data_IF_929308105532
#
_entry.id   IF_929308105532
#
_cell.length_a   1.000
_cell.length_b   1.000
_cell.length_c   1.000
_cell.angle_alpha   90.00
_cell.angle_beta   90.00
_cell.angle_gamma   90.00
#
_symmetry.space_group_name_H-M   'P 1'
#
loop_
_entity.id
_entity.type
_entity.pdbx_description
1 polymer ?
#
# COMPACT_ATOMS: atom_id res chain seq x y z
N UNK A 1 -29.28 -33.33 -69.57
CA UNK A 1 -30.69 -34.11 -68.47
C UNK A 1 -29.83 -35.26 -68.00
N UNK A 2 -29.17 -35.42 -66.86
CA UNK A 2 -29.22 -36.43 -65.31
C UNK A 2 -28.36 -36.10 -64.29
N UNK A 3 -28.69 -35.65 -63.28
CA UNK A 3 -27.79 -35.85 -62.25
C UNK A 3 -27.04 -36.75 -61.83
N UNK A 4 -25.28 -36.38 -61.03
CA UNK A 4 -25.11 -37.30 -60.20
C UNK A 4 -24.67 -36.84 -59.08
N UNK A 5 -25.17 -37.24 -58.24
CA UNK A 5 -24.64 -36.55 -56.72
C UNK A 5 -22.91 -37.09 -56.12
N UNK A 6 -22.09 -36.10 -55.78
CA UNK A 6 -21.47 -36.33 -55.08
C UNK A 6 -20.56 -35.89 -53.88
N UNK A 7 -21.45 -35.95 -52.58
CA UNK A 7 -21.16 -35.82 -51.30
C UNK A 7 -19.89 -36.21 -50.95
N UNK A 8 -19.21 -35.64 -50.47
CA UNK A 8 -17.68 -35.74 -49.35
C UNK A 8 -17.20 -34.61 -49.03
N UNK A 9 -17.94 -33.78 -48.30
CA UNK A 9 -17.44 -33.73 -46.55
C UNK A 9 -15.66 -33.72 -46.12
N UNK A 10 -15.90 -32.29 -45.34
CA UNK A 10 -14.73 -32.39 -44.04
C UNK A 10 -14.64 -31.05 -43.57
N UNK A 11 -15.12 -30.41 -42.47
CA UNK A 11 -14.69 -29.51 -41.81
C UNK A 11 -13.55 -28.51 -41.76
N UNK A 12 -14.50 -27.52 -41.85
CA UNK A 12 -14.20 -25.66 -41.35
C UNK A 12 -13.40 -25.98 -39.94
N UNK A 13 -11.93 -25.54 -40.05
CA UNK A 13 -11.57 -25.47 -38.49
C UNK A 13 -10.78 -24.28 -38.78
N UNK A 14 -11.64 -23.51 -38.09
CA UNK A 14 -11.44 -21.82 -37.95
C UNK A 14 -10.27 -21.90 -36.89
N UNK A 15 -8.98 -21.20 -37.01
CA UNK A 15 -7.74 -21.32 -36.62
C UNK A 15 -7.94 -20.14 -35.51
N UNK A 16 -8.81 -20.34 -34.16
CA UNK A 16 -8.99 -19.53 -33.53
C UNK A 16 -7.21 -19.71 -32.43
N UNK A 17 -6.98 -18.17 -32.68
CA UNK A 17 -5.91 -17.35 -32.28
C UNK A 17 -6.45 -17.43 -31.00
N UNK A 18 -5.78 -18.37 -29.55
CA UNK A 18 -6.21 -18.41 -28.51
C UNK A 18 -5.54 -17.32 -27.95
N UNK A 19 -5.91 -15.97 -28.18
CA UNK A 19 -5.16 -14.81 -27.44
C UNK A 19 -4.76 -15.00 -25.81
N UNK A 20 -3.70 -15.56 -25.50
CA UNK A 20 -2.84 -15.50 -24.25
C UNK A 20 -3.21 -14.28 -24.11
N UNK A 21 -4.06 -14.05 -22.64
CA UNK A 21 -4.43 -13.35 -21.65
C UNK A 21 -3.05 -13.46 -21.01
N UNK A 22 -1.94 -12.57 -20.99
CA UNK A 22 -0.54 -12.50 -20.30
C UNK A 22 -1.81 -12.03 -18.83
N UNK A 23 -2.21 -12.48 -18.08
CA UNK A 23 -2.75 -12.05 -16.41
C UNK A 23 -1.27 -11.41 -15.92
N UNK A 24 -0.67 -10.65 -16.55
CA UNK A 24 -0.04 -9.54 -15.89
C UNK A 24 -0.71 -9.95 -14.01
N UNK A 25 0.09 -10.77 -13.05
CA UNK A 25 -0.27 -10.66 -11.75
C UNK A 25 0.49 -9.64 -11.36
N UNK A 26 -0.36 -8.54 -11.28
CA UNK A 26 -0.46 -7.13 -10.45
C UNK A 26 -0.40 -8.11 -9.03
N UNK A 27 0.76 -7.97 -8.61
CA UNK A 27 0.93 -8.11 -7.08
C UNK A 27 -0.37 -7.27 -6.10
N UNK A 28 -1.31 -8.47 -5.64
CA UNK A 28 -2.54 -7.53 -5.36
C UNK A 28 -2.17 -6.94 -4.24
N UNK A 29 -2.18 -5.35 -4.02
CA UNK A 29 -1.91 -4.74 -2.64
C UNK A 29 -2.94 -4.79 -2.22
N UNK A 30 -2.59 -5.34 -0.59
CA UNK A 30 -3.43 -5.76 0.54
C UNK A 30 -3.89 -4.86 1.09
N UNK A 31 -3.23 -3.15 0.73
CA UNK A 31 -3.91 -2.37 1.72
C UNK A 31 -3.30 -0.77 1.56
N UNK A 32 -3.36 0.11 2.36
CA UNK A 32 -3.04 1.48 2.16
C UNK A 32 -2.48 2.11 4.05
N UNK A 33 -2.44 2.94 4.10
CA UNK A 33 -2.23 3.62 5.06
C UNK A 33 -2.48 5.47 5.28
N UNK A 34 -3.58 5.58 5.84
CA UNK A 34 -4.17 6.61 5.45
C UNK A 34 -3.40 8.30 6.50
N UNK A 35 -3.07 7.35 7.76
CA UNK A 35 -2.30 7.79 8.72
C UNK A 35 -1.57 7.47 9.59
N UNK A 36 -0.01 7.74 10.50
CA UNK A 36 0.55 9.07 9.49
C UNK A 36 0.91 9.29 8.11
N UNK A 37 0.63 10.35 7.76
CA UNK A 37 1.22 10.69 6.66
C UNK A 37 2.53 10.71 6.11
N UNK A 38 3.16 10.31 4.70
CA UNK A 38 5.05 10.62 5.27
C UNK A 38 5.81 11.77 5.35
N UNK A 39 6.82 12.39 6.21
CA UNK A 39 7.21 13.10 6.57
C UNK A 39 5.93 13.97 7.74
N UNK A 40 4.96 13.31 8.47
CA UNK A 40 4.47 13.90 9.36
C UNK A 40 5.42 14.52 10.41
N UNK A 41 5.05 15.42 11.20
CA UNK A 41 5.94 15.59 12.53
C UNK A 41 5.22 15.86 13.71
N UNK A 42 5.79 14.94 14.55
CA UNK A 42 5.28 15.07 15.96
C UNK A 42 5.74 15.99 16.84
N UNK A 43 5.23 15.97 17.84
CA UNK A 43 5.96 17.09 18.91
C UNK A 43 7.39 16.32 19.72
N UNK A 44 6.80 14.85 20.47
CA UNK A 44 7.48 14.23 20.64
C UNK A 44 7.59 12.73 20.40
N UNK A 45 9.28 12.33 19.91
CA UNK A 45 9.24 10.34 20.30
C UNK A 45 8.45 9.57 21.31
N UNK A 46 7.87 10.09 21.97
CA UNK A 46 6.96 9.22 22.97
C UNK A 46 5.34 9.89 22.61
N UNK A 47 5.30 10.43 21.62
CA UNK A 47 3.98 10.69 21.03
C UNK A 47 3.43 9.28 20.39
N UNK A 48 2.16 9.16 20.95
CA UNK A 48 1.29 7.92 20.93
C UNK A 48 0.94 8.39 19.13
N UNK A 49 1.29 7.54 18.37
CA UNK A 49 1.12 7.98 16.77
C UNK A 49 -0.11 6.73 16.50
N UNK A 50 -0.89 7.51 15.52
CA UNK A 50 -2.70 6.59 15.28
C UNK A 50 -2.20 6.22 14.05
N UNK A 51 -1.74 5.18 13.76
CA UNK A 51 -1.89 4.23 12.46
C UNK A 51 -3.47 4.13 11.74
N UNK A 52 -3.80 4.61 11.12
CA UNK A 52 -4.97 4.08 10.12
C UNK A 52 -4.49 3.99 9.35
N UNK A 53 -4.87 2.29 9.31
CA UNK A 53 -4.84 1.17 8.20
C UNK A 53 -6.30 1.01 7.68
N UNK A 54 -5.83 0.22 6.00
CA UNK A 54 -7.42 -0.21 5.62
C UNK A 54 -6.84 -1.39 4.66
N UNK A 55 -7.33 -2.63 4.87
CA UNK A 55 -7.08 -3.58 4.33
C UNK A 55 -8.25 -4.33 3.33
N UNK A 56 -7.58 -4.83 1.85
CA UNK A 56 -8.69 -5.62 1.35
C UNK A 56 -8.57 -7.61 1.82
N UNK A 57 -7.72 -7.57 2.62
CA UNK A 57 -7.13 -9.28 3.00
C UNK A 57 -7.47 -8.94 4.97
N UNK A 58 -8.85 -9.30 5.07
CA UNK A 58 -8.63 -9.89 6.64
C UNK A 58 -8.30 -11.25 7.32
N UNK A 59 -7.83 -12.08 6.58
CA UNK A 59 -7.17 -13.60 7.19
C UNK A 59 -5.71 -13.14 7.55
N UNK A 60 -4.95 -12.39 6.96
CA UNK A 60 -3.96 -12.21 7.35
C UNK A 60 -3.55 -10.69 8.11
N UNK A 61 -2.77 -11.18 9.57
CA UNK A 61 -2.21 -9.70 10.21
C UNK A 61 -1.18 -8.92 9.55
N UNK A 62 -1.52 -7.97 9.88
CA UNK A 62 -0.11 -6.70 9.38
C UNK A 62 0.48 -6.39 10.98
N UNK A 63 1.48 -6.65 10.47
CA UNK A 63 2.73 -6.01 11.01
C UNK A 63 3.34 -4.63 11.07
N UNK A 64 3.66 -4.24 11.76
CA UNK A 64 4.07 -3.02 11.89
C UNK A 64 5.47 -3.23 12.10
N UNK A 65 6.62 -2.47 11.75
CA UNK A 65 8.07 -2.80 12.13
C UNK A 65 8.79 -1.32 12.05
N UNK A 66 9.52 -0.82 12.75
CA UNK A 66 10.82 0.61 12.63
C UNK A 66 11.86 0.10 12.78
N UNK A 67 12.71 1.25 12.12
CA UNK A 67 13.89 1.33 11.60
C UNK A 67 14.33 2.82 12.10
N UNK A 68 15.51 2.94 12.45
CA UNK A 68 16.10 4.24 11.99
C UNK A 68 16.13 4.69 10.64
N UNK A 69 15.73 5.77 10.63
CA UNK A 69 15.95 6.59 9.04
C UNK A 69 17.28 6.53 8.79
N UNK A 70 17.50 7.13 7.29
CA UNK A 70 18.24 7.51 6.57
C UNK A 70 17.42 9.12 6.26
N UNK A 71 18.65 10.18 5.51
CA UNK A 71 17.73 11.37 5.75
C UNK A 71 17.03 11.57 4.36
N UNK A 72 16.83 10.61 3.87
CA UNK A 72 16.21 10.35 2.61
C UNK A 72 14.56 9.38 2.52
N UNK A 73 14.79 9.09 3.96
CA UNK A 73 13.60 8.74 3.95
C UNK A 73 13.53 6.70 4.48
N UNK A 74 14.16 6.11 4.16
CA UNK A 74 14.60 4.97 3.92
C UNK A 74 15.03 4.35 4.84
N UNK A 75 15.40 3.31 5.33
CA UNK A 75 16.12 2.58 6.32
C UNK A 75 17.54 3.14 6.13
N UNK A 76 18.48 3.35 7.64
CA UNK A 76 19.55 3.45 7.66
C UNK A 76 20.16 2.21 7.87
N UNK A 77 21.71 2.44 6.78
CA UNK A 77 22.69 0.58 6.96
C UNK A 77 22.83 0.64 8.01
N UNK A 78 22.79 1.16 9.34
CA UNK A 78 23.27 0.78 10.58
C UNK A 78 21.98 0.01 11.44
N UNK A 79 20.81 0.09 11.00
CA UNK A 79 19.81 -0.05 11.85
C UNK A 79 18.80 -1.34 10.61
N UNK A 80 18.25 -2.31 11.59
CA UNK A 80 17.62 -3.29 11.20
C UNK A 80 15.52 -3.27 11.94
N UNK A 81 15.23 -3.51 10.51
CA UNK A 81 13.81 -3.93 11.20
C UNK A 81 13.80 -4.39 12.33
N UNK A 82 12.51 -3.39 13.35
CA UNK A 82 12.44 -4.44 14.72
C UNK A 82 10.76 -4.38 14.43
N UNK A 83 10.03 -5.15 14.89
CA UNK A 83 8.40 -5.29 15.51
C UNK A 83 8.10 -4.50 15.81
N UNK A 84 7.16 -3.51 16.13
CA UNK A 84 6.25 -2.64 16.69
C UNK A 84 4.72 -2.77 16.99
N UNK A 85 4.45 -3.24 16.11
CA UNK A 85 2.97 -4.28 16.70
C UNK A 85 2.69 -5.08 15.87
N UNK A 86 1.31 -5.93 15.63
CA UNK A 86 0.86 -6.79 14.90
C UNK A 86 -0.49 -6.48 14.81
N UNK A 87 -1.13 -6.11 13.88
CA UNK A 87 -2.79 -5.55 14.10
C UNK A 87 -3.38 -6.77 13.25
N UNK A 88 -4.45 -7.69 13.82
CA UNK A 88 -5.81 -8.08 13.11
C UNK A 88 -6.73 -7.73 12.75
N UNK A 89 -7.06 -7.05 11.37
CA UNK A 89 -8.27 -6.20 10.80
C UNK A 89 -9.24 -6.85 11.32
N UNK A 90 -10.24 -5.87 11.24
CA UNK A 90 -11.42 -5.92 11.79
C UNK A 90 -12.41 -6.71 10.96
N UNK A 91 -13.04 -8.10 11.57
CA UNK A 91 -14.23 -8.87 10.67
C UNK A 91 -14.94 -7.58 10.01
N UNK A 92 -15.28 -6.57 10.32
CA UNK A 92 -16.04 -5.75 9.96
C UNK A 92 -16.38 -5.37 8.58
N UNK A 93 -16.48 -5.71 7.54
CA UNK A 93 -16.59 -5.26 6.22
C UNK A 93 -17.09 -3.80 6.06
N UNK A 94 -16.27 -3.27 5.56
CA UNK A 94 -16.78 -1.86 4.51
C UNK A 94 -16.48 -1.96 3.07
N UNK A 95 -17.74 -1.59 2.33
CA UNK A 95 -17.28 -1.59 1.34
C UNK A 95 -17.31 -0.41 0.69
N UNK A 96 -16.79 -0.40 -0.52
CA UNK A 96 -16.41 0.66 -1.12
C UNK A 96 -17.47 1.52 -2.00
N UNK A 97 -17.37 2.86 -2.20
CA UNK A 97 -19.05 3.27 -2.33
C UNK A 97 -19.89 2.26 -3.78
N UNK A 98 -18.93 1.57 -4.50
CA UNK A 98 -19.70 0.91 -5.57
C UNK A 98 -20.57 -0.15 -5.22
N UNK A 99 -20.63 -0.48 -3.96
CA UNK A 99 -21.63 -1.09 -3.31
C UNK A 99 -21.91 -2.11 -3.44
N UNK A 100 -20.63 -3.01 -3.15
CA UNK A 100 -20.65 -4.84 -3.27
C UNK A 100 -19.21 -5.28 -3.58
N UNK A 101 -18.36 -4.41 -4.83
CA UNK A 101 -17.44 -5.12 -5.62
C UNK A 101 -16.42 -5.15 -5.04
N UNK A 102 -15.67 -3.88 -3.84
CA UNK A 102 -14.49 -4.55 -3.16
C UNK A 102 -14.78 -3.79 -1.13
N UNK A 103 -14.41 -5.35 -0.66
CA UNK A 103 -14.47 -5.45 0.97
C UNK A 103 -13.18 -4.58 1.34
N UNK A 104 -13.14 -3.65 2.27
CA UNK A 104 -12.44 -3.60 2.93
C UNK A 104 -12.91 -3.67 4.74
N UNK A 105 -11.56 -3.49 5.31
CA UNK A 105 -11.63 -3.86 6.67
C UNK A 105 -10.24 -3.02 7.30
N UNK A 106 -11.38 -2.27 8.55
CA UNK A 106 -10.00 -1.58 9.09
C UNK A 106 -9.10 -1.82 9.82
N UNK A 107 -8.27 -2.02 10.12
CA UNK A 107 -7.34 -2.14 10.71
C UNK A 107 -5.86 -1.39 11.48
N UNK A 108 -6.76 -0.38 11.80
CA UNK A 108 -5.85 0.63 12.60
C UNK A 108 -5.45 0.27 14.23
N UNK A 109 -4.55 1.24 14.33
CA UNK A 109 -3.72 1.28 15.75
C UNK A 109 -3.34 2.63 16.14
N UNK A 110 -2.68 2.41 17.92
CA UNK A 110 -1.82 3.61 18.41
C UNK A 110 -1.21 2.85 18.91
N UNK A 111 -0.06 3.36 18.74
CA UNK A 111 1.01 2.83 19.10
C UNK A 111 2.63 3.93 19.36
N UNK A 112 3.15 4.14 20.59
CA UNK A 112 4.28 4.63 20.83
C UNK A 112 5.63 4.25 20.10
N UNK A 113 6.16 4.76 19.38
CA UNK A 113 7.33 4.17 18.54
C UNK A 113 8.27 4.00 19.60
N UNK A 114 8.75 3.27 19.74
CA UNK A 114 10.27 2.83 20.59
C UNK A 114 11.46 3.67 20.46
N UNK A 115 12.26 4.00 21.38
CA UNK A 115 13.31 5.03 21.28
C UNK A 115 14.53 4.77 20.31
N UNK A 116 14.56 3.20 20.49
CA UNK A 116 15.70 2.25 19.95
C UNK A 116 14.80 2.70 18.16
N UNK A 117 13.65 3.00 17.70
CA UNK A 117 13.90 3.42 16.57
C UNK A 117 14.16 4.82 15.87
N UNK A 118 14.34 5.34 16.47
CA UNK A 118 14.81 6.85 16.81
C UNK A 118 15.88 7.04 16.25
N UNK A 119 16.21 7.99 15.21
CA UNK A 119 17.68 8.74 15.07
C UNK A 119 17.66 10.05 14.70
N UNK A 120 18.58 10.63 15.71
CA UNK A 120 18.80 11.70 15.84
C UNK A 120 19.41 12.54 14.40
N UNK A 121 18.74 13.50 13.58
CA UNK A 121 19.44 14.27 12.85
C UNK A 121 19.40 15.36 13.14
N UNK A 122 20.36 16.13 12.70
CA UNK A 122 20.83 17.75 12.49
C UNK A 122 20.60 18.14 11.00
N UNK A 123 19.02 18.75 11.17
CA UNK A 123 18.89 19.16 10.31
C UNK A 123 19.77 20.44 9.73
N UNK A 124 19.29 21.26 8.91
CA UNK A 124 20.28 22.39 8.79
C UNK A 124 19.19 23.63 9.44
N UNK A 125 18.90 24.35 10.49
CA UNK A 125 18.12 25.03 11.39
C UNK A 125 16.88 24.24 11.94
N UNK A 126 17.37 22.78 12.11
CA UNK A 126 16.59 22.01 13.48
C UNK A 126 17.19 20.90 13.84
N UNK A 127 17.00 20.42 15.14
CA UNK A 127 17.42 19.33 15.47
C UNK A 127 16.08 18.33 15.31
N UNK A 128 15.96 17.19 14.77
CA UNK A 128 15.11 16.22 14.54
C UNK A 128 15.41 15.05 14.97
N UNK A 129 14.41 13.81 15.47
CA UNK A 129 14.48 12.68 15.43
C UNK A 129 13.29 11.98 14.15
N UNK A 130 14.14 10.95 13.54
CA UNK A 130 13.68 10.54 12.11
C UNK A 130 13.91 9.15 12.52
N UNK A 131 12.54 8.38 11.76
CA UNK A 131 12.20 6.87 11.62
C UNK A 131 11.78 6.83 10.77
N UNK A 132 11.99 5.33 10.22
CA UNK A 132 11.35 4.49 8.90
C UNK A 132 10.32 3.63 9.66
N UNK A 133 8.69 3.66 9.35
CA UNK A 133 8.18 2.39 9.12
C UNK A 133 8.02 1.68 7.94
N UNK A 134 7.57 0.21 8.52
CA UNK A 134 7.31 -0.42 7.30
C UNK A 134 5.94 -1.40 7.97
N UNK A 135 5.34 -1.64 6.55
CA UNK A 135 3.82 -2.38 6.82
C UNK A 135 3.63 -3.54 5.95
N UNK A 136 3.78 -4.55 6.60
CA UNK A 136 3.70 -5.92 5.91
C UNK A 136 2.21 -6.45 6.39
N UNK A 137 2.14 -7.08 5.30
CA UNK A 137 0.84 -7.96 5.92
C UNK A 137 0.78 -9.92 5.29
N UNK A 138 1.09 -10.51 6.35
CA UNK A 138 1.00 -12.28 6.15
C UNK A 138 2.25 -12.28 5.41
N UNK A 139 2.28 -13.04 4.22
CA UNK A 139 3.24 -13.48 3.33
C UNK A 139 3.22 -12.58 2.03
N UNK A 140 2.24 -11.47 1.91
CA UNK A 140 2.67 -10.66 0.69
C UNK A 140 4.27 -9.39 1.70
N UNK A 141 4.68 -10.00 0.58
CA UNK A 141 6.35 -9.28 0.75
C UNK A 141 6.13 -7.60 1.22
N UNK A 142 7.16 -7.14 1.49
CA UNK A 142 7.08 -5.44 1.79
C UNK A 142 6.63 -4.63 1.29
N UNK A 143 5.98 -4.88 0.08
CA UNK A 143 5.12 -3.60 -0.99
C UNK A 143 3.73 -4.25 -0.70
N UNK A 144 2.93 -4.70 -0.24
CA UNK A 144 1.72 -4.85 -0.52
C UNK A 144 0.30 -3.48 0.85
N UNK A 145 1.48 -2.63 0.94
CA UNK A 145 0.70 -0.88 1.60
C UNK A 145 1.00 0.13 0.96
N UNK A 146 0.10 0.80 0.41
CA UNK A 146 0.71 2.73 -0.32
C UNK A 146 0.47 3.29 0.82
N UNK A 147 1.23 4.08 1.06
CA UNK A 147 1.68 5.02 2.00
C UNK A 147 1.40 6.60 0.82
N UNK A 148 1.15 7.87 1.45
CA UNK A 148 0.68 8.87 0.85
C UNK A 148 1.31 10.02 1.77
N UNK A 149 1.80 10.95 1.39
CA UNK A 149 2.33 12.34 1.85
C UNK A 149 0.89 13.15 1.68
N UNK A 150 0.90 14.47 2.32
CA UNK A 150 0.33 15.41 2.60
C UNK A 150 -1.16 15.80 1.54
N UNK A 151 -0.53 15.87 0.03
CA UNK A 151 -1.20 15.94 -1.23
C UNK A 151 -1.58 14.74 -1.60
N UNK A 152 -0.65 13.26 -1.68
CA UNK A 152 -1.21 12.52 -1.68
C UNK A 152 -2.82 12.45 -0.99
N UNK A 153 -2.71 12.25 0.25
CA UNK A 153 -4.18 12.54 0.64
C UNK A 153 -5.34 13.34 0.15
N UNK A 154 -4.88 14.53 0.01
CA UNK A 154 -5.60 15.49 -0.53
C UNK A 154 -5.87 15.05 -1.83
N UNK A 155 -5.01 13.93 -2.61
CA UNK A 155 -5.84 13.44 -3.71
C UNK A 155 -6.59 12.40 -3.36
N UNK A 156 -6.75 11.42 -2.60
CA UNK A 156 -7.51 10.72 -2.06
C UNK A 156 -8.36 11.14 -2.01
N UNK A 157 -8.61 12.04 -0.91
CA UNK A 157 -9.80 12.34 -0.65
C UNK A 157 -10.59 13.11 -1.48
N UNK A 158 -10.55 13.66 -2.48
CA UNK A 158 -10.92 13.58 -3.92
C UNK A 158 -11.90 12.48 -4.69
N UNK A 159 -11.23 11.21 -4.17
CA UNK A 159 -11.94 10.38 -4.57
C UNK A 159 -12.91 9.49 -3.99
N UNK A 160 -12.99 9.83 -2.69
CA UNK A 160 -13.90 9.25 -1.39
C UNK A 160 -15.20 9.64 -1.91
N UNK A 161 -15.80 8.65 -2.51
CA UNK A 161 -17.35 8.44 -3.18
C UNK A 161 -17.65 8.65 -4.07
N UNK A 162 -16.75 8.90 -4.73
CA UNK A 162 -16.41 8.76 -6.22
C UNK A 162 -16.61 7.88 -7.65
N UNK A 163 -17.59 7.41 -8.23
CA UNK A 163 -17.72 6.23 -8.82
C UNK A 163 -16.55 5.91 -9.79
N UNK A 164 -15.81 5.05 -10.17
CA UNK A 164 -14.99 4.44 -11.33
C UNK A 164 -14.22 2.99 -10.54
N UNK A 165 -14.11 1.96 -11.35
CA UNK A 165 -13.37 0.97 -11.27
C UNK A 165 -11.89 1.04 -10.62
N UNK A 166 -11.40 0.32 -9.74
CA UNK A 166 -10.24 0.85 -8.25
C UNK A 166 -10.52 2.75 -8.22
N UNK A 167 -11.13 2.91 -7.25
CA UNK A 167 -12.11 4.27 -6.72
C UNK A 167 -10.51 5.06 -6.33
N UNK A 168 -9.31 4.68 -5.77
CA UNK A 168 -8.29 5.13 -4.96
C UNK A 168 -6.62 3.98 -5.58
N UNK A 169 -6.89 3.37 -5.39
CA UNK A 169 -5.76 2.13 -5.85
C UNK A 169 -6.04 2.48 -7.12
N UNK A 170 -4.53 2.60 -7.80
CA UNK A 170 -3.60 3.51 -8.74
C UNK A 170 -4.31 4.47 -9.42
N UNK A 171 -4.98 5.69 -8.76
CA UNK A 171 -4.54 7.07 -8.98
C UNK A 171 -3.67 7.25 -9.01
N UNK A 172 -2.61 7.01 -8.52
CA UNK A 172 -1.17 7.89 -8.80
C UNK A 172 -1.35 8.91 -7.12
N UNK A 173 -2.03 8.47 -6.24
CA UNK A 173 -1.81 9.12 -4.84
C UNK A 173 -1.20 9.07 -4.25
N UNK A 174 -0.61 7.73 -4.13
CA UNK A 174 0.72 7.07 -3.42
C UNK A 174 1.93 8.59 -3.37
N UNK A 175 2.56 7.61 -2.58
CA UNK A 175 3.96 8.55 -2.56
C UNK A 175 4.85 7.95 -2.95
N UNK A 176 5.74 8.54 -4.29
CA UNK A 176 6.68 8.00 -4.69
C UNK A 176 7.80 8.65 -4.82
N UNK A 177 8.87 7.98 -5.30
CA UNK A 177 10.21 8.47 -5.70
C UNK A 177 10.46 9.11 -6.73
N UNK A 178 10.84 10.55 -6.77
CA UNK A 178 11.19 11.46 -8.05
C UNK A 178 11.91 10.93 -9.05
N UNK A 179 12.98 10.68 -9.16
CA UNK A 179 13.96 9.73 -9.99
C UNK A 179 13.22 8.61 -10.75
N UNK A 180 12.85 7.67 -9.80
CA UNK A 180 12.17 6.14 -10.43
C UNK A 180 10.70 6.02 -10.87
N UNK A 181 9.92 6.76 -10.42
CA UNK A 181 8.34 7.06 -9.76
C UNK A 181 7.90 5.91 -9.21
N UNK A 182 8.44 5.18 -8.68
CA UNK A 182 8.39 4.09 -8.12
C UNK A 182 7.37 4.38 -6.79
N UNK A 183 6.53 3.60 -6.23
CA UNK A 183 5.17 4.07 -5.02
C UNK A 183 6.52 3.68 -3.74
N UNK A 184 6.85 4.76 -2.55
CA UNK A 184 7.37 4.56 -1.61
C UNK A 184 6.12 3.41 -0.78
N UNK A 185 7.06 2.61 -0.34
CA UNK A 185 5.98 1.52 0.74
C UNK A 185 6.32 1.59 2.19
N UNK A 186 7.23 2.41 2.88
CA UNK A 186 7.55 3.18 4.19
C UNK A 186 7.03 4.24 4.48
N UNK A 187 6.68 4.67 5.87
CA UNK A 187 6.45 5.86 6.20
C UNK A 187 7.30 6.35 6.21
N UNK A 188 7.57 7.65 6.55
CA UNK A 188 9.15 7.95 6.58
C UNK A 188 8.56 9.18 8.33
N UNK A 189 8.73 9.62 9.18
CA UNK A 189 8.01 10.42 10.33
C UNK A 189 9.63 10.79 11.02
N UNK A 190 9.10 12.08 12.17
CA UNK A 190 9.91 12.79 12.56
C UNK A 190 9.12 13.45 13.73
N UNK A 191 10.29 13.88 14.70
CA UNK A 191 9.80 14.48 16.18
C UNK A 191 10.67 15.31 16.55
N UNK A 192 10.09 16.41 16.81
CA UNK A 192 11.43 17.96 17.48
C UNK A 192 11.72 17.49 19.13
N UNK A 193 11.25 16.29 19.95
CA UNK A 193 12.07 16.06 20.62
C UNK A 193 11.84 14.32 21.51
#
# INVERSE_FOLDING_TARGET
>A
MELQLHAKGYFVMYTIIKASVIVAATAMLSGCLTSPFYGQVFSSRSDEVSFQLWTTDSSQDITLECAKASAHGGRWSGGDYQPLTTITPSSDPHYDYHGGDSVIYQASTKVVIPSSCWRYYNYPGKDDYITVVRITQGSHGDDSIYTFDKEGLGCLGQWVGKTGLFSWFGKGCEKRYINTGEPIRTVFLKAES
#
